data_IF_315728718500
#
_entry.id   IF_315728718500
#
_cell.length_a   1.000
_cell.length_b   1.000
_cell.length_c   1.000
_cell.angle_alpha   90.00
_cell.angle_beta   90.00
_cell.angle_gamma   90.00
#
_symmetry.space_group_name_H-M   'P 1'
#
loop_
_entity.id
_entity.type
_entity.pdbx_description
1 polymer ?
#
# COMPACT_ATOMS: atom_id res chain seq x y z
N UNK A 1 15.64 36.61 -86.53
CA UNK A 1 16.16 36.20 -85.75
C UNK A 1 15.18 34.92 -84.74
N UNK A 2 15.11 33.48 -85.01
CA UNK A 2 14.24 33.17 -84.76
C UNK A 2 14.18 32.20 -83.50
N UNK A 3 13.37 32.11 -82.55
CA UNK A 3 13.92 31.57 -81.32
C UNK A 3 13.46 30.32 -81.28
N UNK A 4 13.78 28.71 -81.24
CA UNK A 4 13.01 27.98 -81.51
C UNK A 4 12.31 27.17 -79.82
N UNK A 5 11.07 26.95 -80.21
CA UNK A 5 9.80 26.73 -79.08
C UNK A 5 10.36 24.55 -78.63
N UNK A 6 10.64 24.65 -77.05
CA UNK A 6 10.79 23.29 -76.52
C UNK A 6 9.26 22.81 -76.21
N UNK A 7 9.53 21.96 -76.57
CA UNK A 7 8.30 21.06 -76.21
C UNK A 7 8.41 20.38 -74.68
N UNK A 8 7.48 20.56 -73.77
CA UNK A 8 7.53 19.77 -72.62
C UNK A 8 7.03 18.21 -72.72
N UNK A 9 7.51 17.48 -72.02
CA UNK A 9 6.99 16.10 -72.13
C UNK A 9 6.20 15.91 -70.88
N UNK A 10 5.41 15.68 -70.61
CA UNK A 10 4.13 15.65 -69.32
C UNK A 10 4.76 13.88 -69.50
N UNK A 11 5.33 13.81 -68.10
CA UNK A 11 5.33 12.70 -67.35
C UNK A 11 4.23 12.60 -66.50
N UNK A 12 3.32 11.17 -66.61
CA UNK A 12 2.52 11.16 -65.77
C UNK A 12 3.19 9.86 -64.92
N UNK A 13 2.98 10.34 -63.21
CA UNK A 13 3.42 9.38 -62.30
C UNK A 13 2.23 8.52 -61.62
N UNK A 14 2.17 7.55 -62.04
CA UNK A 14 0.97 6.85 -61.22
C UNK A 14 1.52 6.26 -60.35
N UNK A 15 0.82 7.40 -58.81
CA UNK A 15 1.54 7.12 -57.27
C UNK A 15 0.05 5.65 -57.06
N UNK A 16 0.69 4.44 -57.24
CA UNK A 16 0.43 3.22 -56.95
C UNK A 16 -0.03 3.62 -55.05
N UNK A 17 -1.39 4.00 -54.54
CA UNK A 17 -1.86 4.23 -53.18
C UNK A 17 -1.88 2.57 -52.33
N UNK A 18 -0.86 2.45 -52.17
CA UNK A 18 -1.18 0.87 -50.91
C UNK A 18 -1.86 0.90 -49.71
N UNK A 19 -2.93 1.03 -49.69
CA UNK A 19 -3.90 1.16 -48.79
C UNK A 19 -3.52 -0.19 -47.52
N UNK A 20 -2.52 0.04 -46.67
CA UNK A 20 -2.24 -0.83 -45.81
C UNK A 20 -3.13 -0.70 -44.79
N UNK A 21 -4.27 -1.83 -44.83
CA UNK A 21 -5.52 -2.01 -44.10
C UNK A 21 -4.46 -2.80 -42.76
N UNK A 22 -3.97 -1.74 -41.93
CA UNK A 22 -4.25 -1.87 -40.05
C UNK A 22 -5.16 -2.65 -39.52
N UNK A 23 -4.80 -4.32 -39.58
CA UNK A 23 -6.04 -5.02 -38.83
C UNK A 23 -5.83 -4.94 -37.31
N UNK A 24 -6.33 -3.90 -36.61
CA UNK A 24 -6.75 -3.40 -35.51
C UNK A 24 -7.36 -4.41 -34.62
N UNK A 25 -6.21 -5.87 -34.77
CA UNK A 25 -6.57 -6.82 -33.82
C UNK A 25 -6.75 -6.70 -32.13
N UNK A 26 -8.01 -6.54 -32.00
CA UNK A 26 -8.47 -6.25 -30.71
C UNK A 26 -8.28 -7.47 -29.98
N UNK A 27 -6.67 -7.58 -29.27
CA UNK A 27 -6.45 -8.42 -28.69
C UNK A 27 -7.61 -8.21 -27.30
N UNK A 28 -8.17 -9.55 -26.93
CA UNK A 28 -9.20 -9.65 -25.85
C UNK A 28 -8.18 -9.55 -24.74
N UNK A 29 -8.77 -8.62 -24.13
CA UNK A 29 -8.03 -7.90 -23.09
C UNK A 29 -7.53 -9.46 -22.06
N UNK A 30 -6.31 -9.86 -21.92
CA UNK A 30 -6.45 -10.85 -21.47
C UNK A 30 -6.26 -10.84 -19.75
N UNK A 31 -7.16 -11.26 -18.91
CA UNK A 31 -6.97 -11.14 -17.72
C UNK A 31 -5.77 -11.88 -17.01
N UNK A 32 -5.30 -11.23 -16.72
CA UNK A 32 -3.86 -11.08 -15.60
C UNK A 32 -3.87 -12.36 -14.52
N UNK A 33 -2.88 -13.64 -14.96
CA UNK A 33 -3.14 -14.54 -13.84
C UNK A 33 -2.39 -14.53 -12.53
N UNK A 34 -2.69 -14.23 -11.46
CA UNK A 34 -1.64 -13.61 -10.20
C UNK A 34 -1.35 -14.50 -9.12
N UNK A 35 -0.72 -15.05 -8.65
CA UNK A 35 -0.35 -15.46 -7.66
C UNK A 35 -0.40 -14.37 -6.49
N UNK A 36 -1.10 -15.31 -5.04
CA UNK A 36 -0.98 -15.05 -3.90
C UNK A 36 -0.16 -15.55 -3.21
N UNK A 37 1.05 -14.47 -2.61
CA UNK A 37 2.05 -14.79 -1.61
C UNK A 37 1.42 -14.63 -0.36
N UNK A 38 1.45 -14.81 0.55
CA UNK A 38 1.17 -14.50 2.02
C UNK A 38 1.86 -15.03 3.20
N UNK A 39 2.00 -13.93 4.82
CA UNK A 39 1.84 -15.00 5.69
C UNK A 39 1.33 -16.13 6.61
N UNK A 40 -0.08 -15.43 6.58
CA UNK A 40 -1.23 -16.16 7.32
C UNK A 40 -2.56 -15.38 6.38
N UNK A 41 -3.26 -16.80 6.79
CA UNK A 41 -4.82 -16.40 5.97
C UNK A 41 -5.80 -16.56 6.87
N UNK A 42 -6.42 -15.84 7.82
CA UNK A 42 -7.54 -16.09 8.45
C UNK A 42 -8.71 -15.43 8.13
N UNK A 43 -9.44 -15.29 8.98
CA UNK A 43 -10.79 -14.05 8.58
C UNK A 43 -10.27 -12.85 9.31
N UNK A 44 -10.98 -11.63 8.05
CA UNK A 44 -10.72 -10.10 8.47
C UNK A 44 -9.17 -9.96 8.52
N UNK A 45 -8.00 -11.11 8.00
CA UNK A 45 -6.88 -10.63 8.09
C UNK A 45 -6.98 -9.90 6.15
N UNK A 46 -5.54 -9.06 6.37
CA UNK A 46 -5.12 -8.62 4.81
C UNK A 46 -5.66 -9.94 3.86
N UNK A 47 -5.24 -11.22 4.02
CA UNK A 47 -5.12 -11.82 2.82
C UNK A 47 -6.49 -11.96 2.74
N UNK A 48 -7.41 -11.99 4.02
CA UNK A 48 -8.54 -11.98 3.36
C UNK A 48 -9.26 -11.26 2.55
N UNK A 49 -9.05 -9.83 3.17
CA UNK A 49 -10.15 -8.73 2.57
C UNK A 49 -9.25 -8.04 1.08
N UNK A 50 -8.01 -8.63 0.74
CA UNK A 50 -7.14 -8.52 -0.28
C UNK A 50 -7.40 -9.52 -1.08
N UNK A 51 -6.94 -10.52 -0.96
CA UNK A 51 -6.68 -12.21 -1.76
C UNK A 51 -8.48 -12.75 -1.60
N UNK A 52 -9.06 -12.40 -1.04
CA UNK A 52 -10.27 -12.96 -0.91
C UNK A 52 -11.61 -12.00 -2.03
N UNK A 53 -11.06 -11.00 -2.46
CA UNK A 53 -11.72 -9.96 -3.36
C UNK A 53 -11.40 -10.62 -4.64
N UNK A 54 -10.68 -11.38 -4.98
CA UNK A 54 -10.09 -12.14 -6.33
C UNK A 54 -10.94 -13.28 -6.42
N UNK A 55 -11.38 -13.80 -4.98
CA UNK A 55 -12.76 -15.28 -5.16
C UNK A 55 -13.70 -14.66 -5.13
N UNK A 56 -14.01 -13.88 -4.20
CA UNK A 56 -15.52 -13.59 -3.92
C UNK A 56 -15.75 -12.24 -4.08
N UNK A 57 -15.10 -11.41 -4.68
CA UNK A 57 -15.69 -10.14 -5.61
C UNK A 57 -15.52 -9.06 -4.60
N UNK A 58 -15.20 -8.16 -5.05
CA UNK A 58 -15.15 -6.52 -4.31
C UNK A 58 -15.96 -6.32 -3.47
N UNK A 59 -17.16 -6.62 -2.78
CA UNK A 59 -17.68 -6.63 -1.90
C UNK A 59 -17.58 -8.31 -0.96
N UNK A 60 -17.21 -8.82 -0.76
CA UNK A 60 -16.71 -10.32 -0.47
C UNK A 60 -17.95 -11.03 -0.59
N UNK A 61 -18.85 -11.15 -0.97
CA UNK A 61 -20.14 -11.85 -0.56
C UNK A 61 -20.32 -13.06 -1.87
N UNK A 62 -19.50 -12.78 -2.94
CA UNK A 62 -19.90 -13.62 -4.33
C UNK A 62 -20.52 -13.49 -5.29
N UNK A 63 -20.72 -11.66 -5.12
CA UNK A 63 -22.00 -11.51 -5.98
C UNK A 63 -21.44 -9.97 -6.57
N UNK A 64 -21.46 -9.43 -7.76
CA UNK A 64 -21.40 -8.39 -8.01
C UNK A 64 -20.48 -8.33 -8.87
N UNK A 65 -19.27 -7.01 -8.90
CA UNK A 65 -18.53 -6.80 -9.50
C UNK A 65 -17.52 -7.86 -8.95
N UNK A 66 -16.01 -8.28 -9.63
CA UNK A 66 -14.77 -8.74 -9.61
C UNK A 66 -14.02 -8.39 -10.18
N UNK A 67 -12.77 -8.03 -9.26
CA UNK A 67 -11.69 -7.69 -10.01
C UNK A 67 -11.26 -8.17 -11.37
N UNK A 68 -10.81 -7.88 -12.05
CA UNK A 68 -10.55 -8.45 -13.46
C UNK A 68 -9.25 -9.02 -13.53
N UNK A 69 -8.95 -9.56 -12.49
CA UNK A 69 -7.44 -10.42 -12.24
C UNK A 69 -8.10 -11.98 -11.92
N UNK A 70 -7.13 -12.78 -12.25
CA UNK A 70 -7.44 -14.44 -11.78
C UNK A 70 -6.37 -14.81 -10.85
N UNK A 71 -6.70 -15.25 -9.45
CA UNK A 71 -6.06 -16.08 -8.52
C UNK A 71 -5.87 -17.33 -9.15
N UNK A 72 -4.57 -17.49 -9.40
CA UNK A 72 -4.25 -19.18 -10.21
C UNK A 72 -3.33 -20.15 -9.34
N UNK A 73 -2.96 -19.18 -8.30
CA UNK A 73 -1.86 -20.02 -7.03
C UNK A 73 -2.05 -19.65 -5.65
N UNK A 74 -1.80 -19.73 -4.73
CA UNK A 74 -1.90 -19.35 -3.17
C UNK A 74 -0.38 -20.14 -2.87
N UNK A 75 0.32 -19.58 -2.12
CA UNK A 75 1.79 -19.92 -0.90
C UNK A 75 1.20 -18.92 0.45
N UNK A 76 0.98 -20.43 1.37
CA UNK A 76 0.72 -19.17 2.98
C UNK A 76 1.94 -19.80 3.97
N UNK A 77 3.03 -18.94 4.37
CA UNK A 77 3.96 -18.80 5.36
C UNK A 77 3.40 -20.08 6.13
N UNK A 78 2.48 -19.42 7.21
CA UNK A 78 2.18 -19.62 8.40
C UNK A 78 0.60 -20.77 8.24
N UNK A 79 0.37 -21.65 8.77
CA UNK A 79 -1.32 -22.68 8.81
C UNK A 79 -1.63 -22.60 10.03
N UNK A 80 -2.34 -21.97 10.94
CA UNK A 80 -2.65 -22.12 12.13
C UNK A 80 -3.90 -22.68 11.94
N UNK A 81 -4.10 -22.97 13.11
CA UNK A 81 -5.62 -24.38 13.04
C UNK A 81 -7.17 -22.86 12.73
N UNK A 82 -6.65 -21.42 12.76
CA UNK A 82 -7.68 -20.52 12.09
C UNK A 82 -7.58 -20.15 10.40
N UNK A 83 -6.77 -20.97 9.78
CA UNK A 83 -6.50 -21.06 8.75
C UNK A 83 -7.68 -21.14 7.60
N UNK A 84 -7.76 -19.68 6.53
CA UNK A 84 -8.76 -20.18 5.89
C UNK A 84 -8.49 -20.32 4.63
N UNK A 85 -6.48 -20.25 4.40
CA UNK A 85 -6.61 -20.62 2.63
C UNK A 85 -6.80 -21.75 2.13
N UNK A 86 -6.61 -22.57 2.90
CA UNK A 86 -7.03 -24.16 2.24
C UNK A 86 -8.82 -24.18 1.83
N UNK A 87 -9.31 -23.82 3.25
CA UNK A 87 -10.41 -24.23 2.33
C UNK A 87 -10.95 -23.29 1.57
N UNK A 88 -10.47 -21.74 1.25
CA UNK A 88 -10.98 -20.33 -0.33
C UNK A 88 -10.51 -21.30 -1.23
N UNK A 89 -9.03 -21.75 -0.85
CA UNK A 89 -8.52 -22.47 -2.20
C UNK A 89 -9.55 -23.62 -2.70
N UNK A 90 -10.17 -25.03 -1.96
CA UNK A 90 -10.47 -26.00 -2.62
C UNK A 90 -12.37 -25.40 -3.14
N UNK A 91 -12.78 -24.61 -2.11
CA UNK A 91 -13.73 -23.86 -2.67
C UNK A 91 -14.50 -23.21 -4.06
N UNK A 92 -12.84 -22.46 -4.42
CA UNK A 92 -12.60 -22.05 -5.94
C UNK A 92 -11.72 -22.81 -6.76
N UNK A 93 -11.74 -24.14 -6.26
CA UNK A 93 -10.45 -24.57 -7.72
C UNK A 93 -9.22 -23.57 -7.38
N UNK A 94 -8.36 -23.22 -6.56
CA UNK A 94 -7.21 -22.75 -6.69
C UNK A 94 -6.06 -23.67 -6.31
N UNK A 95 -5.00 -24.22 -6.87
CA UNK A 95 -3.92 -24.76 -6.33
C UNK A 95 -3.32 -24.07 -4.97
N UNK A 96 -2.83 -24.48 -4.02
CA UNK A 96 -1.70 -23.99 -2.95
C UNK A 96 -0.68 -25.30 -3.31
N UNK A 97 0.34 -24.12 -3.03
CA UNK A 97 2.08 -24.88 -3.35
C UNK A 97 2.17 -24.93 -1.45
N UNK A 98 3.47 -25.65 -1.39
CA UNK A 98 4.35 -25.53 -0.27
C UNK A 98 5.36 -24.55 -0.39
N UNK A 99 5.83 -24.00 -1.58
CA UNK A 99 6.60 -23.38 -2.14
C UNK A 99 6.63 -22.00 -2.78
N UNK A 100 6.64 -20.87 -2.78
CA UNK A 100 6.92 -19.41 -3.45
C UNK A 100 7.06 -19.74 -4.88
N UNK A 101 7.78 -20.59 -5.30
CA UNK A 101 8.61 -21.06 -6.29
C UNK A 101 7.50 -21.96 -6.83
N UNK A 102 6.95 -23.09 -6.37
CA UNK A 102 5.65 -23.45 -6.90
C UNK A 102 4.58 -22.93 -6.77
N UNK A 103 4.26 -22.00 -6.68
CA UNK A 103 2.85 -21.19 -6.49
C UNK A 103 3.20 -19.92 -7.56
N UNK A 104 4.90 -19.42 -8.22
CA UNK A 104 4.99 -18.69 -9.30
C UNK A 104 5.04 -19.51 -10.72
N UNK A 105 5.36 -20.90 -10.29
CA UNK A 105 5.41 -21.59 -11.57
C UNK A 105 4.25 -22.93 -11.98
N UNK A 106 3.29 -22.25 -11.10
CA UNK A 106 2.43 -24.09 -10.91
C UNK A 106 3.15 -25.19 -11.09
N UNK A 107 4.11 -25.23 -10.34
CA UNK A 107 4.64 -26.40 -10.18
C UNK A 107 5.85 -26.81 -11.38
N UNK A 108 5.21 -25.93 -12.49
CA UNK A 108 6.72 -26.14 -13.68
C UNK A 108 8.16 -25.54 -13.16
N UNK A 109 8.63 -25.41 -14.40
CA UNK A 109 10.36 -24.79 -13.85
C UNK A 109 10.60 -23.45 -14.48
N UNK A 110 9.08 -22.80 -15.25
CA UNK A 110 9.44 -21.51 -15.37
C UNK A 110 8.31 -20.37 -14.57
N UNK A 111 8.06 -19.12 -14.93
CA UNK A 111 7.19 -18.17 -14.56
C UNK A 111 5.99 -18.35 -15.06
N UNK A 112 4.94 -19.04 -14.42
CA UNK A 112 3.72 -18.90 -15.04
C UNK A 112 2.58 -18.41 -14.74
N UNK A 113 3.19 -17.33 -13.85
CA UNK A 113 2.06 -16.19 -13.49
C UNK A 113 1.93 -14.79 -14.32
N UNK A 114 1.24 -13.75 -14.28
CA UNK A 114 1.18 -12.81 -14.93
C UNK A 114 1.48 -11.34 -13.82
N UNK A 115 1.51 -11.74 -12.67
CA UNK A 115 1.89 -10.75 -11.53
C UNK A 115 1.69 -11.43 -10.12
N UNK A 116 2.39 -10.66 -9.25
CA UNK A 116 1.99 -11.37 -7.79
C UNK A 116 1.44 -10.31 -6.72
N UNK A 117 0.77 -10.96 -5.95
CA UNK A 117 0.10 -10.13 -4.77
C UNK A 117 0.85 -10.70 -3.58
N UNK A 118 1.58 -9.83 -2.81
CA UNK A 118 2.40 -9.98 -1.33
C UNK A 118 2.01 -9.37 -0.48
N UNK A 119 0.96 -10.46 0.11
CA UNK A 119 0.01 -9.93 1.79
C UNK A 119 1.06 -10.64 2.71
N UNK A 120 1.64 -9.42 3.59
CA UNK A 120 2.55 -9.62 5.01
C UNK A 120 2.85 -9.62 5.92
N UNK A 121 1.23 -9.05 6.23
CA UNK A 121 1.27 -8.09 7.97
C UNK A 121 0.88 -8.89 8.52
N UNK A 122 0.55 -10.56 8.86
CA UNK A 122 0.02 -11.08 9.62
C UNK A 122 0.65 -12.22 10.34
N UNK A 123 0.71 -12.83 11.36
CA UNK A 123 1.26 -13.96 11.70
C UNK A 123 1.65 -14.18 13.06
N UNK A 124 2.68 -15.48 13.38
CA UNK A 124 3.23 -15.08 14.66
C UNK A 124 4.79 -15.19 14.32
N UNK A 125 5.14 -13.77 14.29
CA UNK A 125 6.78 -13.47 14.00
C UNK A 125 6.73 -12.53 15.26
N UNK A 126 8.45 -12.71 15.35
CA UNK A 126 9.06 -11.84 16.76
C UNK A 126 8.91 -10.81 16.31
N UNK A 127 8.59 -9.60 17.71
CA UNK A 127 9.24 -8.43 17.81
C UNK A 127 10.85 -8.05 17.82
N UNK A 128 10.49 -6.61 16.82
CA UNK A 128 12.46 -6.02 17.20
C UNK A 128 12.41 -5.34 18.71
N UNK A 129 13.61 -5.05 18.47
CA UNK A 129 14.16 -4.13 19.68
C UNK A 129 13.09 -2.25 20.15
N UNK A 130 12.60 -2.29 18.92
CA UNK A 130 11.70 -0.87 18.90
C UNK A 130 10.42 -1.00 18.94
N UNK A 131 10.06 -2.36 19.06
CA UNK A 131 8.64 -2.70 18.86
C UNK A 131 7.97 -3.17 17.31
N UNK A 132 8.53 -3.29 16.20
CA UNK A 132 8.06 -3.65 15.37
C UNK A 132 8.27 -5.35 14.96
N UNK A 133 7.00 -5.45 14.06
CA UNK A 133 7.06 -7.11 14.05
C UNK A 133 7.50 -7.83 13.07
N UNK A 134 8.63 -8.42 12.93
CA UNK A 134 9.67 -9.15 11.80
C UNK A 134 8.83 -9.64 10.70
N UNK A 135 7.64 -9.19 10.10
CA UNK A 135 7.73 -10.15 8.94
C UNK A 135 8.22 -10.37 8.03
N UNK A 136 8.87 -11.56 7.12
CA UNK A 136 9.13 -12.01 6.60
C UNK A 136 9.40 -11.37 5.23
N UNK A 137 9.02 -10.35 4.95
CA UNK A 137 9.28 -9.65 3.74
C UNK A 137 10.45 -10.05 2.76
N UNK A 138 11.27 -9.56 3.45
CA UNK A 138 12.55 -9.85 2.82
C UNK A 138 13.07 -11.15 2.32
N UNK A 139 13.00 -12.50 2.82
CA UNK A 139 12.96 -13.36 2.44
C UNK A 139 11.97 -14.17 1.59
N UNK A 140 10.51 -13.76 1.76
CA UNK A 140 9.22 -13.62 0.66
C UNK A 140 9.27 -12.95 -0.63
N UNK A 141 10.24 -11.90 -0.67
CA UNK A 141 10.21 -11.07 -2.08
C UNK A 141 11.60 -12.11 -2.85
N UNK A 142 12.35 -11.92 -2.07
CA UNK A 142 13.77 -12.28 -2.32
C UNK A 142 13.50 -14.26 -2.95
N UNK A 143 12.68 -14.53 -2.68
CA UNK A 143 12.26 -16.19 -3.09
C UNK A 143 11.42 -15.79 -4.42
N UNK A 144 10.47 -14.46 -4.33
CA UNK A 144 10.04 -14.30 -5.43
C UNK A 144 11.22 -14.04 -6.58
N UNK A 145 12.08 -13.02 -6.20
CA UNK A 145 13.39 -12.76 -7.07
C UNK A 145 14.01 -13.77 -8.10
N UNK A 146 14.70 -14.83 -7.08
CA UNK A 146 14.93 -16.06 -7.60
C UNK A 146 14.29 -16.79 -8.67
N UNK A 147 12.82 -16.62 -8.32
CA UNK A 147 11.98 -17.22 -9.76
C UNK A 147 12.41 -16.33 -10.89
N UNK A 148 12.38 -15.04 -10.56
CA UNK A 148 12.41 -14.11 -11.61
C UNK A 148 13.94 -15.04 -12.63
N UNK A 149 14.56 -14.38 -12.07
CA UNK A 149 15.98 -14.66 -12.12
C UNK A 149 16.46 -16.26 -12.84
N UNK A 150 16.01 -17.07 -12.44
CA UNK A 150 15.84 -18.28 -13.04
C UNK A 150 14.87 -18.42 -14.24
N UNK A 151 13.64 -17.49 -14.29
CA UNK A 151 12.99 -17.56 -15.56
C UNK A 151 13.38 -16.75 -16.68
N UNK A 152 14.10 -15.44 -16.31
CA UNK A 152 14.84 -14.59 -17.05
C UNK A 152 13.50 -13.34 -17.81
N UNK A 153 12.43 -13.36 -16.35
CA UNK A 153 11.36 -12.68 -17.02
C UNK A 153 10.93 -12.39 -15.34
N UNK A 154 10.09 -10.88 -15.42
CA UNK A 154 9.70 -10.24 -14.14
C UNK A 154 8.32 -10.08 -14.94
N UNK A 155 7.69 -9.87 -13.85
CA UNK A 155 6.21 -9.39 -13.44
C UNK A 155 6.09 -8.47 -12.57
N UNK A 156 4.72 -7.94 -12.66
CA UNK A 156 4.50 -6.75 -11.35
C UNK A 156 4.40 -7.64 -10.30
N UNK A 157 4.79 -6.79 -8.92
CA UNK A 157 4.35 -7.37 -7.85
C UNK A 157 3.66 -6.22 -6.99
N UNK A 158 2.50 -6.18 -6.13
CA UNK A 158 2.19 -5.78 -5.47
C UNK A 158 2.63 -6.01 -3.23
N UNK A 159 3.54 -5.58 -2.93
CA UNK A 159 3.25 -5.56 -1.32
C UNK A 159 2.37 -4.59 -0.80
N UNK A 160 1.69 -5.26 0.27
CA UNK A 160 0.78 -4.98 0.88
C UNK A 160 1.46 -4.41 2.28
N UNK A 161 1.22 -2.49 2.81
CA UNK A 161 1.70 -1.98 3.59
C UNK A 161 3.08 -1.96 3.29
N UNK A 162 4.21 -1.42 4.52
CA UNK A 162 5.41 -1.15 4.70
C UNK A 162 6.54 -2.07 3.43
N UNK A 163 7.40 -1.81 3.25
CA UNK A 163 8.27 -2.75 2.49
C UNK A 163 9.06 -3.73 3.57
N UNK A 164 9.44 -3.23 4.88
CA UNK A 164 10.25 -4.19 5.55
C UNK A 164 9.99 -3.53 7.29
N UNK A 165 10.26 -4.19 8.12
CA UNK A 165 10.22 -3.59 9.47
C UNK A 165 11.56 -2.76 9.93
N UNK A 166 12.40 -3.07 9.15
CA UNK A 166 13.47 -1.90 9.07
C UNK A 166 13.93 -1.40 7.74
N UNK A 167 14.85 -0.19 7.46
CA UNK A 167 15.79 0.57 6.41
C UNK A 167 16.18 -0.39 5.62
N UNK A 168 17.28 -1.12 6.42
CA UNK A 168 18.33 -2.36 5.27
C UNK A 168 16.93 -2.77 4.54
N UNK A 169 16.37 -3.23 5.05
CA UNK A 169 15.58 -4.71 4.11
C UNK A 169 15.14 -3.64 3.31
N UNK A 170 14.45 -2.85 3.74
CA UNK A 170 13.33 -1.76 3.00
C UNK A 170 14.11 -1.40 1.34
N UNK A 171 14.81 -0.77 1.70
CA UNK A 171 15.96 -0.30 0.93
C UNK A 171 16.59 -1.63 -0.14
N UNK A 172 17.12 -2.38 0.33
CA UNK A 172 17.46 -3.61 -0.40
C UNK A 172 16.28 -3.98 -1.07
N UNK A 173 15.07 -4.43 -0.45
CA UNK A 173 13.25 -4.25 -1.39
C UNK A 173 13.29 -3.84 -2.89
N UNK A 174 13.78 -2.20 -2.26
CA UNK A 174 13.59 -1.51 -3.54
C UNK A 174 14.41 -1.29 -4.39
N UNK A 175 15.64 -1.42 -4.12
CA UNK A 175 17.00 -1.40 -4.78
C UNK A 175 17.05 -2.76 -5.77
N UNK A 176 16.36 -3.80 -5.45
CA UNK A 176 16.27 -5.11 -6.11
C UNK A 176 15.37 -4.58 -7.43
N UNK A 177 13.81 -4.24 -6.41
CA UNK A 177 12.86 -3.98 -7.81
C UNK A 177 13.62 -3.08 -9.01
N UNK A 178 14.01 -2.39 -8.33
CA UNK A 178 14.81 -1.29 -9.52
C UNK A 178 15.42 -1.91 -10.23
N UNK A 179 17.05 -2.19 -9.66
CA UNK A 179 17.67 -3.05 -10.73
C UNK A 179 17.50 -4.01 -11.55
N UNK A 180 15.82 -4.89 -11.22
CA UNK A 180 16.03 -5.74 -12.17
C UNK A 180 14.34 -5.60 -12.63
N UNK A 181 13.91 -4.34 -13.23
CA UNK A 181 13.20 -3.69 -13.56
C UNK A 181 11.65 -3.97 -12.84
N UNK A 182 11.30 -4.64 -11.86
CA UNK A 182 10.62 -5.18 -11.21
C UNK A 182 9.44 -3.95 -11.59
N UNK A 183 7.69 -4.03 -12.25
CA UNK A 183 6.86 -3.14 -11.64
C UNK A 183 6.84 -3.17 -10.01
N UNK A 184 6.92 -2.65 -9.31
CA UNK A 184 6.75 -2.63 -8.26
C UNK A 184 5.66 -1.73 -7.42
N UNK A 185 4.57 -2.01 -6.57
CA UNK A 185 3.70 -0.87 -5.68
C UNK A 185 3.62 -1.63 -4.26
N UNK A 186 3.54 -0.68 -3.64
CA UNK A 186 3.07 -0.61 -2.34
C UNK A 186 2.60 -0.02 -1.33
N UNK A 187 2.06 0.17 -0.41
CA UNK A 187 1.23 0.86 0.59
C UNK A 187 0.30 0.54 1.23
N UNK A 188 -0.20 1.58 1.47
CA UNK A 188 -1.92 1.46 2.95
C UNK A 188 -3.06 1.72 1.59
N UNK A 189 -4.15 0.88 2.12
CA UNK A 189 -5.27 1.35 2.16
C UNK A 189 -6.04 2.83 2.15
N UNK A 190 -5.02 3.45 3.58
CA UNK A 190 -6.03 4.53 3.71
C UNK A 190 -6.23 5.96 2.53
N UNK A 191 -4.79 5.99 1.93
CA UNK A 191 -4.67 6.91 1.12
C UNK A 191 -5.66 6.78 -0.47
N UNK A 192 -6.21 5.62 -0.39
CA UNK A 192 -7.34 5.36 -1.51
C UNK A 192 -8.55 5.38 -0.92
N UNK A 193 -8.90 5.97 0.68
CA UNK A 193 -10.28 5.81 1.12
C UNK A 193 -11.20 7.21 0.85
N UNK A 194 -12.31 7.38 0.99
CA UNK A 194 -12.75 8.47 0.66
C UNK A 194 -12.53 9.36 1.77
N UNK A 195 -13.09 10.76 0.89
CA UNK A 195 -12.43 11.84 2.26
C UNK A 195 -13.96 12.47 2.34
N UNK A 196 -14.08 13.13 3.75
CA UNK A 196 -15.12 13.91 3.96
C UNK A 196 -14.60 15.24 4.46
N UNK A 197 -14.83 16.30 4.24
CA UNK A 197 -15.38 16.46 3.29
C UNK A 197 -14.73 16.15 1.37
N UNK A 198 -15.03 15.48 0.66
CA UNK A 198 -14.38 15.26 -0.36
C UNK A 198 -13.27 16.01 -0.92
N UNK A 199 -12.48 16.57 -0.90
CA UNK A 199 -11.08 17.05 -1.19
C UNK A 199 -10.09 16.77 -0.87
N UNK A 200 -8.96 16.78 -2.09
CA UNK A 200 -7.66 17.05 -1.70
C UNK A 200 -6.65 17.75 -1.64
N UNK A 201 -5.64 17.89 -1.03
CA UNK A 201 -4.55 18.98 -1.62
C UNK A 201 -4.06 18.77 -2.66
N UNK A 202 -4.24 20.35 -2.88
CA UNK A 202 -3.89 20.66 -4.62
C UNK A 202 -2.07 20.18 -5.01
N UNK A 203 -1.94 19.47 -6.23
CA UNK A 203 -0.46 19.72 -6.34
C UNK A 203 0.14 21.36 -6.67
N UNK A 204 1.41 20.95 -6.70
CA UNK A 204 2.13 22.16 -6.24
C UNK A 204 2.21 23.14 -5.04
N UNK A 205 1.25 23.06 -4.42
CA UNK A 205 0.51 23.62 -2.93
C UNK A 205 2.18 24.29 -2.38
N UNK A 206 2.06 25.31 -2.33
CA UNK A 206 3.11 25.95 -0.45
C UNK A 206 2.47 25.64 0.23
N UNK A 207 2.77 23.99 1.00
CA UNK A 207 2.13 23.50 2.59
C UNK A 207 3.38 24.07 3.24
N UNK A 208 2.93 24.44 4.36
CA UNK A 208 3.81 24.72 5.52
C UNK A 208 3.85 23.85 6.51
N UNK A 209 2.90 23.36 6.70
CA UNK A 209 2.93 22.14 7.92
C UNK A 209 1.00 21.82 7.85
N UNK A 210 1.46 20.23 7.75
CA UNK A 210 0.40 19.06 7.57
C UNK A 210 0.35 18.18 9.47
N UNK A 211 -1.30 18.05 9.49
CA UNK A 211 -1.00 17.60 10.85
C UNK A 211 -2.14 15.83 10.45
N UNK A 212 -2.03 14.42 10.76
CA UNK A 212 -2.69 13.74 10.56
C UNK A 212 -2.52 13.05 11.62
N UNK A 213 -4.17 12.71 12.25
CA UNK A 213 -4.58 11.59 13.43
C UNK A 213 -4.04 10.13 13.37
N UNK A 214 -3.78 9.58 13.94
CA UNK A 214 -3.95 8.18 14.18
C UNK A 214 -4.72 6.98 15.14
N UNK A 215 -4.13 5.91 15.05
CA UNK A 215 -4.78 5.03 16.89
C UNK A 215 -4.29 4.07 16.31
N UNK A 216 -4.57 3.65 18.06
CA UNK A 216 -3.77 1.47 17.77
C UNK A 216 -2.15 1.89 18.44
N UNK A 217 -1.88 1.30 17.91
CA UNK A 217 -0.43 0.71 17.61
C UNK A 217 0.42 1.33 16.83
N UNK A 218 1.87 1.99 17.11
CA UNK A 218 2.67 2.69 16.42
C UNK A 218 3.00 1.77 15.17
N UNK A 219 3.58 0.55 15.25
CA UNK A 219 3.51 0.20 14.15
C UNK A 219 2.83 0.00 13.10
N UNK A 220 1.84 -0.83 13.49
CA UNK A 220 0.68 -1.08 12.01
C UNK A 220 0.13 0.06 11.89
N UNK A 221 -0.80 0.90 13.03
CA UNK A 221 -1.04 2.41 12.60
C UNK A 221 -0.41 3.17 12.71
N UNK A 222 0.40 3.16 12.67
CA UNK A 222 1.34 4.52 12.85
C UNK A 222 1.88 4.54 11.18
N UNK A 223 1.87 3.28 10.61
CA UNK A 223 2.85 3.66 9.29
C UNK A 223 1.16 3.71 8.75
N UNK A 224 0.22 3.37 8.59
CA UNK A 224 -1.22 3.74 7.78
C UNK A 224 -0.95 5.14 8.37
N UNK A 225 -0.98 6.10 9.59
CA UNK A 225 -0.91 7.85 9.44
C UNK A 225 0.05 8.05 8.75
N UNK A 226 1.38 7.40 8.89
CA UNK A 226 2.33 8.19 8.04
C UNK A 226 2.22 7.88 6.58
N UNK A 227 1.59 6.85 5.86
CA UNK A 227 0.86 6.82 4.36
C UNK A 227 0.09 7.90 4.11
N UNK A 228 -0.93 8.11 5.20
CA UNK A 228 -1.87 9.16 4.80
C UNK A 228 -1.28 10.59 4.82
N UNK A 229 -0.36 10.98 5.64
CA UNK A 229 0.71 12.11 5.48
C UNK A 229 1.51 12.32 4.26
N UNK A 230 1.82 11.27 3.75
CA UNK A 230 2.77 11.11 2.61
C UNK A 230 2.32 10.89 1.37
N UNK A 231 1.21 11.03 1.48
CA UNK A 231 0.05 11.21 0.28
C UNK A 231 -0.41 12.96 -0.13
N UNK A 232 0.20 13.10 0.98
CA UNK A 232 -0.18 14.69 0.98
C UNK A 232 0.86 15.52 0.80
N UNK A 233 1.95 15.04 1.34
CA UNK A 233 3.17 15.51 1.43
C UNK A 233 3.79 15.75 0.35
N UNK A 234 3.93 14.71 -0.61
CA UNK A 234 4.41 14.54 -1.76
C UNK A 234 3.77 15.10 -2.67
N UNK A 235 2.33 16.08 -2.55
CA UNK A 235 2.04 16.98 -3.70
C UNK A 235 2.50 18.30 -3.44
N UNK A 236 3.20 18.53 -2.28
CA UNK A 236 3.34 20.16 -2.29
C UNK A 236 4.72 20.60 -3.31
N UNK A 237 4.69 21.77 -3.67
CA UNK A 237 5.46 22.45 -4.95
C UNK A 237 7.24 21.86 -4.27
N UNK A 238 7.23 20.98 -5.20
CA UNK A 238 8.76 20.63 -5.36
C UNK A 238 8.73 19.29 -5.63
N UNK A 239 7.51 18.33 -4.87
CA UNK A 239 7.41 17.39 -4.51
C UNK A 239 7.90 16.86 -3.39
N UNK A 240 8.58 15.35 -3.61
CA UNK A 240 9.11 15.05 -2.12
C UNK A 240 10.38 15.12 -2.30
N UNK A 241 10.92 15.53 -1.38
CA UNK A 241 12.27 16.88 -1.15
C UNK A 241 13.32 16.13 -0.23
N UNK A 242 12.99 14.43 0.20
CA UNK A 242 13.41 13.81 1.46
C UNK A 242 13.67 14.88 2.83
N UNK A 243 13.62 13.81 3.60
CA UNK A 243 13.53 14.23 5.31
C UNK A 243 15.08 14.11 5.90
N UNK A 244 14.89 15.46 6.79
CA UNK A 244 16.16 15.91 7.51
C UNK A 244 16.25 15.09 8.69
N UNK A 245 15.00 14.90 9.83
CA UNK A 245 15.49 13.85 11.15
C UNK A 245 14.00 14.18 11.15
N UNK A 246 13.53 13.10 12.50
CA UNK A 246 12.57 12.63 13.02
C UNK A 246 12.79 12.53 14.49
N UNK A 247 11.32 12.38 15.07
CA UNK A 247 11.10 12.08 16.99
C UNK A 247 10.00 11.58 16.92
N UNK A 248 9.98 11.05 18.38
CA UNK A 248 8.93 10.79 18.49
C UNK A 248 8.31 11.40 20.13
N UNK A 249 7.36 11.79 20.54
CA UNK A 249 7.05 12.07 21.71
C UNK A 249 5.72 11.36 22.72
N UNK A 250 6.04 11.43 23.67
CA UNK A 250 4.49 10.79 24.54
C UNK A 250 3.80 11.26 25.72
N UNK A 251 2.80 11.30 25.93
CA UNK A 251 2.68 11.36 27.02
C UNK A 251 2.40 13.36 26.81
N UNK A 252 2.76 13.55 28.00
CA UNK A 252 2.19 15.03 28.44
C UNK A 252 3.56 15.63 27.86
N UNK A 253 4.63 14.85 26.97
CA UNK A 253 5.64 16.04 26.13
C UNK A 253 5.00 16.09 24.69
N UNK A 254 3.97 15.67 24.36
CA UNK A 254 3.29 15.90 23.20
C UNK A 254 2.77 17.41 23.57
N UNK A 255 1.99 17.24 24.42
CA UNK A 255 1.31 18.78 24.42
C UNK A 255 2.01 19.72 25.13
N UNK A 256 3.50 19.84 25.55
CA UNK A 256 4.29 20.51 25.80
C UNK A 256 4.96 21.06 24.06
N UNK A 257 5.17 20.33 23.61
CA UNK A 257 5.55 20.09 22.62
C UNK A 257 4.90 21.14 21.67
N UNK A 258 2.89 20.77 21.73
CA UNK A 258 2.15 21.79 20.93
C UNK A 258 2.19 23.32 21.90
N UNK A 259 2.39 23.52 22.97
CA UNK A 259 2.60 24.91 23.75
C UNK A 259 4.12 25.23 22.97
N UNK A 260 4.71 24.76 22.75
CA UNK A 260 6.09 25.62 22.34
C UNK A 260 5.64 25.76 20.70
N UNK A 261 4.66 25.69 20.00
CA UNK A 261 4.42 25.59 18.65
C UNK A 261 5.28 24.49 17.86
N UNK A 262 5.44 23.54 17.99
CA UNK A 262 6.31 22.51 17.61
C UNK A 262 5.82 21.85 16.35
N UNK A 263 4.44 21.81 16.68
CA UNK A 263 3.21 21.14 15.82
C UNK A 263 1.79 21.82 16.16
N UNK A 264 0.68 22.49 15.09
CA UNK A 264 -0.09 23.27 15.20
C UNK A 264 -1.42 22.29 15.84
N UNK A 265 -1.55 22.86 17.28
CA UNK A 265 -2.79 22.53 17.78
C UNK A 265 -3.94 22.92 17.06
N UNK A 266 -4.38 24.30 17.19
CA UNK A 266 -5.93 24.71 15.84
C UNK A 266 -5.67 23.15 14.72
N UNK A 267 -4.44 22.89 14.11
CA UNK A 267 -4.76 21.99 12.70
C UNK A 267 -5.20 20.60 13.13
N UNK A 268 -4.68 20.23 14.21
CA UNK A 268 -5.13 19.00 15.13
C UNK A 268 -6.47 18.99 15.24
N UNK A 269 -7.30 20.07 15.92
CA UNK A 269 -8.46 20.15 16.35
C UNK A 269 -9.32 20.13 15.00
N UNK A 270 -8.79 20.93 14.11
CA UNK A 270 -9.62 20.85 12.60
C UNK A 270 -9.74 19.46 12.16
N UNK A 271 -8.87 19.02 11.80
CA UNK A 271 -8.46 17.27 11.89
C UNK A 271 -9.55 16.51 12.13
N UNK A 272 -9.60 16.63 13.95
CA UNK A 272 -10.57 15.76 14.97
C UNK A 272 -11.69 16.43 14.48
N UNK A 273 -11.96 17.46 13.99
CA UNK A 273 -13.49 18.42 13.68
C UNK A 273 -14.36 17.38 12.35
N UNK A 274 -13.40 16.68 11.38
CA UNK A 274 -13.64 16.26 10.46
C UNK A 274 -14.12 14.89 10.95
N UNK A 275 -14.08 14.49 12.15
CA UNK A 275 -14.86 12.74 12.16
C UNK A 275 -15.94 13.08 12.03
N UNK A 276 -16.36 11.72 11.76
CA UNK A 276 -17.58 11.21 11.66
C UNK A 276 -18.63 10.24 12.67
N UNK A 277 -17.21 9.30 13.09
CA UNK A 277 -18.25 8.87 14.31
C UNK A 277 -18.18 9.54 15.37
N UNK A 278 -16.73 9.51 16.11
CA UNK A 278 -16.96 10.46 17.42
C UNK A 278 -15.96 11.39 16.98
N UNK A 279 -16.44 12.67 17.51
CA UNK A 279 -15.64 14.13 17.87
C UNK A 279 -15.02 14.15 18.87
N UNK A 280 -14.69 15.79 19.32
CA UNK A 280 -14.25 15.96 20.77
C UNK A 280 -15.89 16.23 21.60
N UNK A 281 -15.72 15.94 22.48
CA UNK A 281 -16.94 15.98 23.46
C UNK A 281 -16.96 17.61 23.86
N UNK A 282 -18.62 18.61 23.71
CA UNK A 282 -18.60 19.80 23.86
C UNK A 282 -17.60 20.51 24.84
N UNK A 283 -17.16 21.56 24.46
CA UNK A 283 -16.49 21.99 25.55
C UNK A 283 -15.40 21.81 25.65
N UNK A 284 -14.77 20.11 25.70
CA UNK A 284 -13.55 19.76 25.85
C UNK A 284 -12.32 19.90 24.94
N UNK A 285 -11.46 20.51 25.02
CA UNK A 285 -9.81 20.35 24.29
C UNK A 285 -9.38 18.92 24.41
N UNK A 286 -8.77 18.95 22.96
CA UNK A 286 -7.91 17.76 22.66
C UNK A 286 -7.17 16.92 23.74
N UNK A 287 -6.14 17.82 24.84
CA UNK A 287 -5.76 17.80 26.07
C UNK A 287 -6.38 16.97 27.15
N UNK A 288 -7.75 17.60 27.27
CA UNK A 288 -8.52 17.04 28.19
C UNK A 288 -9.42 15.65 27.96
N UNK A 289 -9.12 15.24 26.69
CA UNK A 289 -9.48 14.11 26.73
C UNK A 289 -8.51 12.88 25.94
N UNK A 290 -7.67 13.00 25.32
CA UNK A 290 -6.92 12.71 25.20
C UNK A 290 -5.73 12.53 26.02
N UNK A 291 -5.66 10.80 26.36
CA UNK A 291 -4.87 10.88 27.80
C UNK A 291 -3.36 10.18 27.72
N UNK A 292 -3.13 9.00 26.45
CA UNK A 292 -1.89 8.76 26.29
C UNK A 292 -1.23 8.98 24.63
N UNK A 293 -1.57 10.50 24.33
CA UNK A 293 -0.55 11.08 22.75
C UNK A 293 0.74 10.61 22.55
N UNK A 294 0.42 9.90 21.78
CA UNK A 294 2.06 9.96 20.50
C UNK A 294 2.26 10.56 19.54
N UNK A 295 3.27 11.36 19.36
CA UNK A 295 3.45 12.47 18.49
C UNK A 295 4.31 11.88 17.28
N UNK A 296 4.43 11.70 16.14
CA UNK A 296 5.88 11.20 15.05
C UNK A 296 5.76 13.01 14.76
N UNK A 297 6.61 12.82 14.86
CA UNK A 297 7.10 14.67 14.70
C UNK A 297 8.38 14.56 13.14
N UNK A 298 7.96 15.14 12.27
CA UNK A 298 9.08 14.56 10.98
C UNK A 298 9.25 15.85 10.11
N UNK A 299 10.83 16.35 10.23
CA UNK A 299 11.25 17.57 9.49
C UNK A 299 11.87 17.56 8.22
N UNK A 300 10.43 17.51 7.19
CA UNK A 300 10.95 18.02 5.70
C UNK A 300 12.56 18.59 5.69
N UNK A 301 13.64 18.11 4.46
CA UNK A 301 14.79 19.13 3.79
C UNK A 301 14.16 20.66 3.36
N UNK A 302 12.86 20.40 2.94
CA UNK A 302 12.44 22.18 2.44
C UNK A 302 12.22 22.77 3.24
N UNK A 303 11.47 22.41 4.48
CA UNK A 303 10.88 22.85 5.75
C UNK A 303 9.76 22.54 6.36
N UNK A 304 9.13 21.55 5.43
CA UNK A 304 7.99 21.63 5.66
C UNK A 304 7.91 20.55 6.97
N UNK A 305 7.25 21.21 7.82
CA UNK A 305 6.68 20.31 9.28
C UNK A 305 5.57 19.04 9.06
N UNK A 306 6.01 18.35 9.72
CA UNK A 306 4.70 17.40 9.81
C UNK A 306 4.66 16.38 10.85
N UNK A 307 3.46 16.07 10.82
CA UNK A 307 2.88 15.30 12.47
C UNK A 307 2.25 14.38 12.05
N UNK A 308 2.20 13.46 12.77
CA UNK A 308 1.34 11.88 12.97
C UNK A 308 0.77 11.89 14.66
N UNK A 309 -0.42 12.04 14.90
CA UNK A 309 -0.57 12.32 16.25
C UNK A 309 -1.75 10.80 16.46
N UNK A 310 -0.93 9.83 17.21
CA UNK A 310 -1.85 8.71 17.91
C UNK A 310 -2.54 9.18 19.20
N UNK A 311 -4.41 9.20 18.85
CA UNK A 311 -4.85 9.49 19.59
C UNK A 311 -5.35 8.09 20.40
N UNK A 312 -5.93 7.96 22.02
CA UNK A 312 -6.75 7.06 22.29
C UNK A 312 -8.63 7.69 22.77
N UNK A 313 -8.54 7.26 23.49
CA UNK A 313 -9.98 7.67 24.20
C UNK A 313 -11.47 7.71 23.51
N UNK A 314 -11.71 6.64 22.28
CA UNK A 314 -12.73 6.36 21.69
C UNK A 314 -12.21 7.47 20.06
N UNK A 315 -11.33 8.33 19.62
CA UNK A 315 -11.32 9.32 18.81
C UNK A 315 -10.01 8.26 17.62
N UNK A 316 -10.94 7.17 16.85
CA UNK A 316 -10.66 6.22 16.36
C UNK A 316 -10.69 6.26 14.52
N UNK A 317 -10.17 7.80 13.97
CA UNK A 317 -10.17 7.97 12.54
C UNK A 317 -9.33 9.10 12.30
N UNK A 318 -8.76 8.98 11.15
CA UNK A 318 -7.58 9.39 10.11
C UNK A 318 -7.86 10.86 9.73
N UNK A 319 -8.21 11.62 10.75
CA UNK A 319 -8.03 13.09 10.21
C UNK A 319 -6.86 13.64 9.53
N UNK A 320 -6.98 14.57 8.66
CA UNK A 320 -5.45 15.23 8.15
C UNK A 320 -6.06 16.68 8.14
N UNK A 321 -5.54 17.30 8.46
CA UNK A 321 -5.51 18.96 8.57
C UNK A 321 -4.34 19.44 7.52
N UNK A 322 -4.19 20.91 6.96
CA UNK A 322 -2.98 21.51 6.33
C UNK A 322 -2.74 22.46 6.67
N UNK A 323 -1.93 23.61 6.37
CA UNK A 323 -1.45 24.92 6.55
C UNK A 323 -1.05 25.46 5.18
N UNK A 324 -1.22 25.98 4.39
CA UNK A 324 -0.94 27.15 3.10
C UNK A 324 -0.22 27.97 3.92
N UNK A 325 0.88 28.20 2.86
CA UNK A 325 1.63 29.61 2.64
C UNK A 325 0.76 30.45 2.98
N UNK A 326 -0.17 31.19 2.52
CA UNK A 326 -1.16 32.33 2.27
C UNK A 326 -1.95 31.98 3.85
N UNK A 327 -1.67 31.25 4.39
CA UNK A 327 -2.23 31.10 5.76
C UNK A 327 -3.62 29.97 6.06
N UNK A 328 -3.96 30.06 4.63
CA UNK A 328 -5.54 28.93 4.70
C UNK A 328 -5.27 27.59 5.65
N UNK A 329 -5.94 27.15 5.73
CA UNK A 329 -6.49 25.75 6.41
C UNK A 329 -7.20 24.96 5.76
N UNK A 330 -7.24 23.77 5.50
CA UNK A 330 -8.21 22.65 4.83
C UNK A 330 -7.76 21.39 5.62
N UNK A 331 -8.74 20.81 6.00
CA UNK A 331 -9.09 19.40 6.26
C UNK A 331 -9.73 18.71 5.61
N UNK A 332 -9.64 17.18 6.16
CA UNK A 332 -10.60 16.11 5.73
C UNK A 332 -10.26 14.98 6.75
N UNK A 333 -10.94 14.18 7.04
CA UNK A 333 -11.34 12.77 7.29
C UNK A 333 -10.73 11.47 5.88
N UNK A 334 -10.23 10.93 6.23
CA UNK A 334 -9.87 9.04 5.37
C UNK A 334 -11.29 8.67 6.21
N UNK A 335 -12.08 8.29 4.95
CA UNK A 335 -13.43 7.65 6.14
C UNK A 335 -12.96 6.18 5.56
N UNK A 336 -12.79 5.33 6.44
CA UNK A 336 -12.37 3.58 6.36
C UNK A 336 -14.15 2.94 6.51
N UNK A 337 -14.50 2.15 5.87
CA UNK A 337 -15.11 1.38 6.45
C UNK A 337 -14.80 -0.03 6.81
N UNK A 338 -14.80 0.26 8.40
CA UNK A 338 -14.31 -0.57 9.54
C UNK A 338 -15.06 -1.93 9.18
N UNK A 339 -16.17 -2.34 9.23
CA UNK A 339 -17.25 -3.20 9.22
C UNK A 339 -17.09 -4.36 7.76
N UNK A 340 -17.32 -5.18 7.61
CA UNK A 340 -17.37 -6.25 6.48
C UNK A 340 -18.53 -5.04 5.31
N UNK A 341 -17.94 -5.47 4.51
CA UNK A 341 -16.70 -6.07 3.69
C UNK A 341 -15.43 -5.10 3.24
N UNK A 342 -15.17 -4.19 4.34
CA UNK A 342 -14.02 -3.21 4.41
C UNK A 342 -13.73 -2.72 2.81
N UNK A 343 -14.56 -2.30 2.19
CA UNK A 343 -14.24 -1.22 1.38
C UNK A 343 -13.39 -0.51 0.66
N UNK A 344 -12.58 -0.19 1.80
CA UNK A 344 -11.23 1.04 1.28
C UNK A 344 -10.03 -0.26 0.62
N UNK A 345 -10.79 -1.31 0.97
CA UNK A 345 -9.60 -2.43 0.33
C UNK A 345 -9.45 -2.84 -1.07
N UNK A 346 -11.06 -2.80 -1.33
CA UNK A 346 -11.52 -2.40 -2.95
C UNK A 346 -11.00 -1.63 -3.77
N UNK A 347 -10.92 -0.21 -3.02
CA UNK A 347 -10.54 0.80 -4.04
C UNK A 347 -8.68 0.58 -3.73
N UNK A 348 -7.96 0.33 -2.60
CA UNK A 348 -6.79 -0.20 -2.84
C UNK A 348 -6.32 -1.20 -3.73
N UNK A 349 -7.32 -2.34 -4.27
CA UNK A 349 -7.45 -3.45 -5.11
C UNK A 349 -7.47 -2.82 -6.60
N UNK A 350 -8.12 -2.04 -6.83
CA UNK A 350 -8.30 -1.29 -7.72
C UNK A 350 -7.01 -0.73 -8.54
N UNK A 351 -6.28 0.05 -7.85
CA UNK A 351 -5.15 0.35 -8.10
C UNK A 351 -3.86 -0.28 -8.57
N UNK A 352 -4.06 -1.69 -7.48
CA UNK A 352 -3.23 -2.78 -7.89
C UNK A 352 -3.89 -3.59 -9.23
N UNK A 353 -5.13 -3.72 -9.48
CA UNK A 353 -5.32 -4.00 -10.78
C UNK A 353 -4.95 -3.61 -11.79
N UNK A 354 -5.24 -2.45 -12.23
CA UNK A 354 -4.45 -1.37 -13.06
C UNK A 354 -3.17 -1.36 -13.28
N UNK A 355 -1.90 -1.81 -12.10
CA UNK A 355 -0.88 -1.85 -12.33
C UNK A 355 -0.62 -3.55 -13.09
N UNK A 356 -1.37 -4.58 -12.72
CA UNK A 356 -1.49 -5.50 -13.17
C UNK A 356 -1.67 -5.81 -14.53
N UNK A 357 -2.65 -5.08 -14.97
CA UNK A 357 -2.59 -5.00 -16.90
C UNK A 357 -1.58 -4.42 -17.09
N UNK A 358 -1.48 -2.88 -16.65
CA UNK A 358 -0.37 -1.76 -17.56
C UNK A 358 1.04 -2.40 -17.40
N UNK A 359 1.65 -2.83 -16.10
CA UNK A 359 2.85 -2.98 -16.04
C UNK A 359 3.26 -1.56 -15.64
N UNK A 360 2.81 -0.89 -14.90
CA UNK A 360 3.13 0.48 -14.41
C UNK A 360 2.21 0.68 -12.71
N UNK A 361 3.35 1.06 -12.11
CA UNK A 361 2.90 1.27 -10.88
C UNK A 361 1.74 3.00 -10.88
N UNK A 362 0.82 2.00 -10.30
CA UNK A 362 -0.42 3.68 -9.76
C UNK A 362 -0.26 4.60 -9.41
N UNK A 363 0.90 4.35 -8.08
CA UNK A 363 1.44 5.42 -7.66
C UNK A 363 2.69 5.39 -6.92
N UNK A 364 3.87 6.23 -6.78
CA UNK A 364 5.09 5.92 -6.68
C UNK A 364 5.68 4.87 -5.38
N UNK A 365 6.61 3.84 -5.61
CA UNK A 365 6.74 2.80 -4.53
C UNK A 365 7.64 3.81 -3.46
N UNK A 366 8.22 4.71 -4.26
CA UNK A 366 9.22 5.76 -3.00
C UNK A 366 7.89 6.35 -2.36
N UNK A 367 6.89 6.70 -2.26
CA UNK A 367 5.77 6.74 -1.19
C UNK A 367 6.11 5.81 0.12
N UNK A 368 6.04 4.42 -0.05
CA UNK A 368 6.11 3.51 0.62
C UNK A 368 7.48 3.06 1.43
N UNK A 369 8.78 3.60 0.48
CA UNK A 369 9.81 3.80 0.83
C UNK A 369 10.26 4.54 1.71
N UNK A 370 9.70 5.65 2.03
CA UNK A 370 9.98 7.05 2.90
C UNK A 370 9.55 6.57 4.18
N UNK A 371 8.01 6.14 3.51
CA UNK A 371 7.20 6.01 4.84
C UNK A 371 7.39 4.78 5.68
N UNK A 372 7.94 3.98 5.71
CA UNK A 372 9.16 2.55 5.67
C UNK A 372 10.02 3.27 6.75
N UNK A 373 11.03 3.90 5.90
CA UNK A 373 11.98 4.09 6.92
C UNK A 373 12.00 5.58 7.74
N UNK A 374 10.77 6.20 7.49
CA UNK A 374 10.26 6.99 8.96
C UNK A 374 9.85 6.49 10.07
N UNK A 375 8.71 5.13 9.81
CA UNK A 375 8.36 4.62 10.57
C UNK A 375 9.46 3.76 11.42
N UNK A 376 10.65 3.20 11.01
CA UNK A 376 11.90 2.90 11.53
C UNK A 376 12.73 3.21 12.38
N UNK A 377 13.08 5.13 11.59
CA UNK A 377 13.23 5.50 12.08
C UNK A 377 12.78 6.32 13.37
N UNK A 378 11.33 6.25 13.50
CA UNK A 378 10.34 7.19 14.72
C UNK A 378 10.53 6.04 16.02
N UNK A 379 10.41 4.84 15.78
CA UNK A 379 10.52 3.51 16.20
C UNK A 379 11.47 3.80 17.26
N UNK A 380 13.05 3.97 16.54
CA UNK A 380 14.07 3.73 16.86
C UNK A 380 14.48 5.38 18.11
N UNK A 381 13.49 6.19 17.57
CA UNK A 381 13.39 7.74 18.45
C UNK A 381 13.14 7.56 19.41
N UNK A 382 11.97 6.10 19.61
CA UNK A 382 10.82 6.24 20.62
C UNK A 382 11.46 5.03 21.86
N UNK A 383 12.00 4.33 21.38
CA UNK A 383 12.92 3.48 21.79
C UNK A 383 13.72 4.25 22.80
N UNK A 384 14.70 5.29 22.18
CA UNK A 384 15.99 6.20 22.78
C UNK A 384 15.44 7.11 23.45
N UNK A 385 13.99 7.51 23.82
CA UNK A 385 13.66 8.42 24.95
C UNK A 385 13.08 9.75 24.13
N UNK A 386 12.43 9.79 22.71
CA UNK A 386 12.30 10.95 22.14
C UNK A 386 13.22 11.91 21.54
N UNK A 387 14.65 11.33 21.50
CA UNK A 387 15.86 12.23 20.80
C UNK A 387 15.42 12.02 19.50
N UNK A 388 15.76 13.36 18.71
CA UNK A 388 15.92 13.39 17.63
C UNK A 388 16.96 12.50 16.52
N UNK A 389 16.27 11.58 15.49
CA UNK A 389 16.93 11.06 14.96
C UNK A 389 17.46 11.29 13.58
N UNK A 390 18.39 11.74 13.31
CA UNK A 390 18.96 12.27 11.95
C UNK A 390 18.46 11.12 10.35
N UNK A 391 18.17 11.54 9.62
CA UNK A 391 17.73 10.96 8.39
C UNK A 391 18.24 11.15 7.31
N UNK A 392 19.96 10.94 7.18
CA UNK A 392 20.26 11.18 5.95
C UNK A 392 19.66 9.96 4.50
N UNK A 393 19.46 8.80 4.96
CA UNK A 393 18.85 7.88 4.05
C UNK A 393 17.85 7.81 3.76
N UNK A 394 17.02 9.06 4.04
CA UNK A 394 15.93 9.56 3.61
C UNK A 394 15.87 10.50 2.64
N UNK A 395 17.19 10.57 1.88
CA UNK A 395 17.07 11.46 1.59
C UNK A 395 17.13 10.97 -0.38
N UNK A 396 15.43 11.34 -0.38
CA UNK A 396 14.93 10.58 -1.52
C UNK A 396 13.61 11.69 -2.38
N UNK A 397 14.12 12.34 -3.41
CA UNK A 397 13.20 13.13 -4.23
C UNK A 397 12.29 12.20 -5.09
N UNK A 398 10.98 12.43 -5.54
CA UNK A 398 10.96 11.77 -6.19
C UNK A 398 8.82 13.04 -6.64
N UNK A 399 8.51 12.99 -7.50
CA UNK A 399 7.45 13.81 -7.91
C UNK A 399 6.25 12.35 -8.26
N UNK A 400 5.04 12.30 -7.35
CA UNK A 400 3.84 11.66 -7.72
C UNK A 400 3.11 12.18 -8.82
N UNK A 401 2.73 11.25 -9.37
CA UNK A 401 2.00 11.58 -11.13
C UNK A 401 0.16 10.81 -10.55
N UNK A 402 0.08 10.17 -8.99
CA UNK A 402 -1.24 10.12 -8.52
C UNK A 402 -1.45 11.13 -8.35
N UNK A 403 -3.16 11.17 -8.29
CA UNK A 403 -3.92 12.10 -7.85
C UNK A 403 -5.65 11.18 -7.76
N UNK A 404 -5.80 11.57 -6.27
CA UNK A 404 -6.79 10.94 -6.04
C UNK A 404 -8.06 11.14 -6.67
N UNK A 405 -9.26 10.47 -6.27
CA UNK A 405 -10.66 10.50 -6.78
C UNK A 405 -11.53 9.99 -5.83
N UNK A 406 -12.48 10.66 -5.37
CA UNK A 406 -13.66 10.05 -4.81
C UNK A 406 -13.76 8.60 -5.34
N UNK A 407 -14.05 7.69 -4.56
CA UNK A 407 -14.00 5.86 -4.78
C UNK A 407 -15.78 6.40 -5.16
N UNK A 408 -16.41 5.36 -5.80
CA UNK A 408 -18.07 4.86 -5.82
C UNK A 408 -18.57 4.99 -4.26
N UNK A 409 -19.39 5.22 -4.45
CA UNK A 409 -20.23 5.06 -3.22
C UNK A 409 -20.04 3.83 -2.10
N UNK A 410 -19.84 4.09 -0.91
CA UNK A 410 -19.64 2.94 -0.01
C UNK A 410 -20.75 1.90 0.07
N UNK A 411 -20.45 0.70 -0.27
CA UNK A 411 -21.55 -0.34 -0.29
C UNK A 411 -21.94 -0.06 1.71
N UNK A 412 -23.25 -1.03 1.07
CA UNK A 412 -23.63 -0.96 3.02
C UNK A 412 -22.44 -1.94 3.49
N UNK A 413 -22.55 -2.03 4.95
CA UNK A 413 -21.97 -2.53 5.64
C UNK A 413 -23.11 -3.88 5.70
N UNK A 414 -22.09 -5.58 5.79
CA UNK A 414 -23.04 -6.47 5.57
C UNK A 414 -22.95 -7.24 6.69
N UNK A 415 -23.39 -8.12 7.00
CA UNK A 415 -23.15 -9.19 8.67
C UNK A 415 -21.83 -10.06 8.27
N UNK A 416 -20.92 -9.71 9.24
CA UNK A 416 -20.15 -10.89 9.15
C UNK A 416 -19.99 -12.25 8.68
N UNK A 417 -19.39 -13.01 7.77
CA UNK A 417 -19.79 -14.13 7.24
C UNK A 417 -19.65 -15.12 8.34
N UNK A 418 -20.61 -15.95 8.87
CA UNK A 418 -20.00 -17.15 9.44
C UNK A 418 -18.61 -17.39 10.12
N UNK A 419 -18.39 -18.01 10.83
CA UNK A 419 -17.12 -18.81 11.00
C UNK A 419 -16.87 -19.75 10.00
N UNK A 420 -16.22 -20.27 9.35
CA UNK A 420 -15.92 -21.07 8.31
C UNK A 420 -15.44 -21.94 10.07
N UNK A 421 -16.17 -22.77 10.25
CA UNK A 421 -15.66 -24.39 11.30
C UNK A 421 -14.28 -24.57 10.50
N UNK A 422 -13.03 -24.97 10.38
CA UNK A 422 -12.77 -25.41 9.77
C UNK A 422 -12.49 -27.30 9.72
N UNK A 423 -12.50 -27.60 8.69
CA UNK A 423 -12.69 -28.87 8.44
C UNK A 423 -11.82 -29.95 8.88
N UNK A 424 -12.19 -30.54 9.34
CA UNK A 424 -10.85 -32.12 10.23
C UNK A 424 -10.36 -32.19 9.62
N UNK A 425 -9.44 -31.66 8.44
CA UNK A 425 -8.18 -32.50 8.07
C UNK A 425 -7.62 -33.81 8.60
N UNK A 426 -7.83 -34.66 8.73
CA UNK A 426 -7.10 -35.85 8.87
C UNK A 426 -5.77 -35.56 8.49
N UNK A 427 -4.95 -36.38 9.93
CA UNK A 427 -3.62 -35.98 9.46
C UNK A 427 -2.94 -36.93 7.91
N UNK A 428 -2.36 -36.46 7.05
CA UNK A 428 -1.87 -37.58 6.16
C UNK A 428 -1.19 -38.44 6.93
N UNK A 429 -1.49 -39.73 6.91
CA UNK A 429 -0.28 -40.87 6.90
C UNK A 429 0.92 -40.74 7.08
N UNK A 430 1.43 -40.80 8.25
CA UNK A 430 2.96 -40.67 8.73
C UNK A 430 4.02 -41.66 7.74
N UNK A 431 4.19 -40.96 6.53
CA UNK A 431 5.01 -41.84 5.76
C UNK A 431 6.13 -42.93 6.65
N UNK A 432 6.31 -44.35 6.09
CA UNK A 432 7.10 -45.18 7.05
C UNK A 432 8.13 -44.78 7.33
N UNK A 433 9.28 -44.59 8.58
CA UNK A 433 10.76 -44.74 8.39
C UNK A 433 11.25 -45.91 7.41
N UNK A 434 12.46 -45.00 6.62
CA UNK A 434 13.75 -45.90 6.17
C UNK A 434 14.13 -47.13 7.00
N UNK A 435 13.95 -48.23 6.70
CA UNK A 435 14.41 -49.58 7.88
C UNK A 435 15.84 -49.38 7.96
N UNK A 436 16.91 -49.28 8.86
CA UNK A 436 17.44 -49.26 9.18
C UNK A 436 18.30 -50.73 8.67
N UNK A 437 19.67 -50.25 7.54
CA UNK A 437 20.20 -51.44 7.20
C UNK A 437 21.26 -51.74 8.36
N UNK A 438 21.74 -52.95 8.67
CA UNK A 438 22.22 -53.61 9.83
C UNK A 438 23.73 -53.93 8.33
#
# INVERSE_FOLDING_TARGET
>A
MSFPRRRVAHWFCWTLAFAALACVCHAEDKVPRVALVTTVWYQNSHADVIGGRLLEGYNLNGQGEFPKLKLVSIFTDQVPERDKSRAMAAKHGVPVFDTIAGALTLGGDQLAVDGVLMVAEHGDYPESDTGSTQHPKRRLFGEIVQVFDKSGRVVPVFSDKHLSDNWADAEWFWKTAQQQRIPLMAGSSVPMAWRKPANDLKRDAKVQEIVVTSYSSLDAYGFHGLEALQCLAERRAGGETGVKRVRTLSGDEVWQAMDRGEFSGPLLEQAIGTFQLKGLPAGKTVREVVKKPVLFQIDYRDGLKASVITLDSGLYEWGAAWKLADGSTEAFVYQLQEDHPFAHFSNLLRGVEKMMHTGQPTWSTERTLVTTGLLDALLISKRDGGRYVETPFLDIDYQTTWNWQQPPDMPPATPKPAKITPAKVKPAAAKPKPAAQK
#
